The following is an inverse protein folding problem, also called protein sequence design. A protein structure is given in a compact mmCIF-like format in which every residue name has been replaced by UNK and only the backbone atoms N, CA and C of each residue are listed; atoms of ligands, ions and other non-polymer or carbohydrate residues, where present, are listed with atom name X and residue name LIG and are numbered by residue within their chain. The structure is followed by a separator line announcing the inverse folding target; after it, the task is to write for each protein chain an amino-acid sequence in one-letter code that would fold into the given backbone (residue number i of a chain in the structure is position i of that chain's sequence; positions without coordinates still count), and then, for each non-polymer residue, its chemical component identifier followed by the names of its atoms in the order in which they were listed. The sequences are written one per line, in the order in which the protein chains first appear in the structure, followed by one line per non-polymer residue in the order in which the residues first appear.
data_IF_240111278946
#
_entry.id   IF_240111278946
#
_cell.length_a   1.000
_cell.length_b   1.000
_cell.length_c   1.000
_cell.angle_alpha   90.00
_cell.angle_beta   90.00
_cell.angle_gamma   90.00
#
_symmetry.space_group_name_H-M   'P 1'
#
loop_
_entity.id
_entity.type
_entity.pdbx_description
1 polymer ?
#
# COMPACT_ATOMS: atom_id res chain seq x y z
N UNK A 1 3.37 23.21 12.27
CA UNK A 1 2.04 22.19 12.14
C UNK A 1 2.40 21.57 10.56
N UNK A 2 3.69 21.37 10.01
CA UNK A 2 4.03 21.06 9.19
C UNK A 2 4.49 19.30 8.18
N UNK A 3 4.29 18.71 9.61
CA UNK A 3 5.43 17.18 8.94
C UNK A 3 4.34 16.48 9.31
N UNK A 4 3.04 16.52 9.32
CA UNK A 4 2.06 15.62 9.04
C UNK A 4 1.49 16.01 7.59
N UNK A 5 1.45 17.23 7.06
CA UNK A 5 1.25 17.77 5.58
C UNK A 5 2.12 17.36 4.89
N UNK A 6 3.35 17.03 5.11
CA UNK A 6 4.52 16.81 3.99
C UNK A 6 4.65 15.23 4.03
N UNK A 7 4.09 14.00 5.03
CA UNK A 7 4.12 12.80 4.78
C UNK A 7 2.88 12.41 4.29
N UNK A 8 1.69 13.23 4.06
CA UNK A 8 0.05 12.93 3.59
C UNK A 8 0.55 13.18 1.70
N UNK A 9 1.53 14.49 1.56
CA UNK A 9 1.46 14.62 -0.11
C UNK A 9 2.26 13.45 -0.50
N UNK A 10 3.56 12.88 0.06
CA UNK A 10 4.53 11.66 -0.51
C UNK A 10 3.90 10.67 -0.60
N UNK A 11 2.48 9.77 0.41
CA UNK A 11 1.89 8.95 0.17
C UNK A 11 0.71 9.09 -0.64
N UNK A 12 0.36 10.26 -1.16
CA UNK A 12 -0.23 10.13 -2.40
C UNK A 12 -0.08 10.30 -3.46
N UNK A 13 1.24 10.67 -3.49
CA UNK A 13 2.15 10.60 -5.17
C UNK A 13 2.25 9.24 -5.33
N UNK A 14 3.16 8.22 -3.99
CA UNK A 14 3.07 6.94 -4.11
C UNK A 14 1.69 6.01 -4.31
N UNK A 15 0.53 6.21 -3.97
CA UNK A 15 -0.24 5.63 -4.22
C UNK A 15 -0.96 5.93 -5.68
N UNK A 16 -0.78 7.22 -6.51
CA UNK A 16 -0.91 7.81 -7.81
C UNK A 16 0.39 6.61 -8.90
N UNK A 17 1.21 6.42 -8.30
CA UNK A 17 2.42 5.98 -9.26
C UNK A 17 1.99 4.32 -9.16
N UNK A 18 1.34 3.72 -8.00
CA UNK A 18 0.37 2.50 -8.38
C UNK A 18 -0.56 2.38 -9.28
N UNK A 19 -1.06 2.94 -9.43
CA UNK A 19 -2.48 3.38 -11.10
C UNK A 19 -1.58 3.55 -12.09
N UNK A 20 -0.37 4.45 -11.67
CA UNK A 20 0.10 4.78 -13.39
C UNK A 20 1.12 3.96 -13.91
N UNK A 21 1.50 2.59 -13.26
CA UNK A 21 2.81 2.20 -13.46
C UNK A 21 1.81 0.75 -13.16
N UNK A 22 1.09 0.12 -12.42
CA UNK A 22 0.79 -1.03 -12.43
C UNK A 22 1.68 -2.24 -12.04
N UNK A 23 2.44 -1.72 -10.83
CA UNK A 23 3.19 -2.48 -10.68
C UNK A 23 3.95 -2.80 -9.20
N UNK A 24 4.12 -4.16 -8.79
CA UNK A 24 4.81 -5.01 -7.79
C UNK A 24 4.87 -3.79 -6.76
N UNK A 25 6.38 -3.02 -7.36
CA UNK A 25 7.40 -2.70 -6.65
C UNK A 25 6.90 -1.13 -5.98
N UNK A 26 6.25 -0.40 -6.76
CA UNK A 26 5.35 0.54 -6.47
C UNK A 26 4.59 0.10 -5.20
N UNK A 27 3.72 -0.79 -5.22
CA UNK A 27 2.71 -1.41 -3.97
C UNK A 27 3.51 -1.32 -3.16
N UNK A 28 4.93 -2.25 -3.12
CA UNK A 28 5.91 -2.08 -2.30
C UNK A 28 6.31 -1.28 -1.17
N UNK A 29 6.44 -0.11 -2.27
CA UNK A 29 7.28 0.96 -1.85
C UNK A 29 6.49 2.07 -0.68
N UNK A 30 4.71 1.46 -1.57
CA UNK A 30 3.47 2.36 -0.17
C UNK A 30 3.92 1.44 0.86
N UNK A 31 4.13 -0.05 0.90
CA UNK A 31 3.89 -0.78 2.31
C UNK A 31 5.09 -0.31 3.04
N UNK A 32 6.50 -0.39 2.56
CA UNK A 32 7.58 0.03 2.79
C UNK A 32 7.13 1.50 3.85
N UNK A 33 6.75 2.74 3.05
CA UNK A 33 6.46 3.61 3.85
C UNK A 33 5.63 4.07 4.82
N UNK A 34 4.55 3.21 4.62
CA UNK A 34 3.77 3.01 5.80
C UNK A 34 3.94 1.97 7.07
N UNK A 35 5.01 0.91 6.62
CA UNK A 35 4.99 -0.50 7.41
C UNK A 35 7.02 -0.13 8.20
N UNK A 36 7.49 0.64 8.14
CA UNK A 36 9.53 0.49 7.79
C UNK A 36 9.41 0.76 9.25
N UNK A 37 8.59 1.09 9.99
CA UNK A 37 8.83 1.64 11.57
C UNK A 37 8.30 0.64 12.30
N UNK A 38 7.69 -0.33 11.51
CA UNK A 38 7.19 -1.79 12.51
C UNK A 38 7.46 -2.91 12.01
N UNK A 39 8.42 -3.03 10.51
CA UNK A 39 8.74 -4.51 10.35
C UNK A 39 9.91 -4.16 10.17
N UNK A 40 10.92 -5.34 10.70
CA UNK A 40 12.37 -5.37 9.05
C UNK A 40 12.52 -6.58 8.83
N UNK A 41 13.19 -6.64 7.85
CA UNK A 41 13.29 -8.10 7.40
C UNK A 41 14.76 -8.17 7.70
N UNK A 42 14.86 -9.55 7.90
CA UNK A 42 16.26 -10.28 8.51
C UNK A 42 17.13 -11.28 7.52
N UNK A 43 16.95 -11.43 6.36
CA UNK A 43 17.08 -12.31 5.75
C UNK A 43 16.58 -13.55 5.47
N UNK A 44 17.08 -14.73 4.99
CA UNK A 44 16.81 -15.71 4.70
C UNK A 44 14.77 -16.04 4.75
N UNK A 45 14.40 -15.06 4.27
CA UNK A 45 13.08 -15.16 3.80
C UNK A 45 12.44 -15.10 5.51
N UNK A 46 12.75 -14.06 6.15
CA UNK A 46 12.36 -14.26 7.74
C UNK A 46 11.71 -12.89 8.38
N UNK A 47 10.91 -12.52 8.61
CA UNK A 47 10.53 -11.02 9.41
C UNK A 47 10.70 -10.81 10.25
N UNK A 48 10.61 -9.63 11.07
CA UNK A 48 9.99 -9.49 12.38
C UNK A 48 8.86 -8.46 12.21
N UNK A 49 8.45 -7.85 13.55
CA UNK A 49 7.32 -7.36 13.93
C UNK A 49 8.18 -6.52 14.97
N UNK A 50 7.89 -5.04 15.32
CA UNK A 50 8.05 -4.64 17.02
C UNK A 50 6.99 -4.32 17.40
N UNK A 51 6.60 -5.10 19.03
CA UNK A 51 5.83 -4.91 19.60
C UNK A 51 6.44 -5.31 21.18
N UNK A 52 6.01 -4.01 22.29
CA UNK A 52 6.08 -4.64 23.38
C UNK A 52 7.29 -4.30 23.39
N UNK A 53 8.02 -3.23 22.93
CA UNK A 53 9.50 -2.67 22.87
C UNK A 53 10.31 -3.48 22.75
N UNK A 54 10.29 -4.67 21.92
CA UNK A 54 10.67 -5.81 21.18
C UNK A 54 10.68 -5.96 19.96
N UNK A 55 11.69 -6.93 19.27
CA UNK A 55 11.91 -7.22 17.65
C UNK A 55 11.52 -8.70 18.05
N UNK A 56 10.44 -9.48 17.35
CA UNK A 56 9.15 -10.80 17.23
C UNK A 56 9.67 -10.96 16.05
N UNK A 57 10.05 -12.30 16.15
CA UNK A 57 9.34 -13.07 14.73
C UNK A 57 8.43 -12.94 14.06
N UNK A 58 8.37 -12.64 12.73
CA UNK A 58 6.99 -13.11 12.13
C UNK A 58 6.58 -14.18 11.43
N UNK A 59 6.20 -15.41 12.70
CA UNK A 59 6.16 -16.16 11.26
C UNK A 59 5.38 -16.29 10.44
N UNK A 60 5.57 -17.01 9.51
CA UNK A 60 4.81 -16.87 7.88
C UNK A 60 4.72 -15.69 7.66
N UNK A 61 4.90 -14.69 8.27
CA UNK A 61 4.33 -13.36 7.65
C UNK A 61 3.18 -13.15 8.05
N UNK A 62 2.15 -13.44 9.35
CA UNK A 62 1.18 -13.80 9.47
C UNK A 62 0.96 -11.77 9.88
N UNK A 63 1.38 -11.05 10.94
CA UNK A 63 1.27 -9.98 11.48
C UNK A 63 1.89 -8.68 10.25
N UNK A 64 3.00 -8.98 9.45
CA UNK A 64 3.03 -8.27 8.28
C UNK A 64 1.82 -8.33 7.30
N UNK A 65 0.96 -9.49 6.94
CA UNK A 65 -0.09 -9.76 6.15
C UNK A 65 -1.51 -8.89 6.44
N UNK A 66 -1.42 -9.30 7.77
CA UNK A 66 -2.61 -8.50 8.51
C UNK A 66 -2.84 -7.11 8.50
N UNK A 67 -1.77 -6.30 8.84
CA UNK A 67 -1.23 -5.11 8.69
C UNK A 67 -1.60 -4.50 7.44
N UNK A 68 -0.65 -5.11 6.66
CA UNK A 68 -0.90 -4.71 4.76
C UNK A 68 -2.26 -4.99 4.88
N UNK A 69 -3.14 -5.80 4.74
CA UNK A 69 -4.85 -5.97 4.76
C UNK A 69 -5.29 -5.09 5.77
N UNK A 70 -5.00 -4.33 7.10
CA UNK A 70 -5.65 -3.30 7.62
C UNK A 70 -5.36 -1.94 7.20
N UNK A 71 -4.02 -1.69 7.31
CA UNK A 71 -3.73 -0.23 7.38
C UNK A 71 -3.42 0.24 5.73
N UNK A 72 -2.26 -0.69 4.69
CA UNK A 72 -2.48 -0.38 3.61
C UNK A 72 -4.01 -0.62 2.51
N UNK A 73 -4.19 -1.47 2.67
CA UNK A 73 -5.93 -1.23 2.29
C UNK A 73 -6.77 -0.16 2.35
N UNK A 74 -6.78 -0.08 4.09
CA UNK A 74 -7.44 1.05 4.43
C UNK A 74 -6.85 2.70 3.70
N UNK A 75 -6.02 2.45 3.09
CA UNK A 75 -4.82 3.74 2.70
C UNK A 75 -5.79 3.73 1.45
N UNK A 76 -5.72 2.76 0.16
CA UNK A 76 -6.03 2.50 -0.93
C UNK A 76 -7.93 2.64 -1.33
N UNK A 77 -8.30 2.28 -0.13
CA UNK A 77 -9.88 2.60 0.16
C UNK A 77 -9.98 4.48 0.50
N UNK A 78 -9.98 5.22 1.17
CA UNK A 78 -9.73 6.22 1.43
C UNK A 78 -9.68 7.05 -0.06
N UNK A 79 -8.09 7.06 -0.53
CA UNK A 79 -8.12 7.35 -1.89
C UNK A 79 -9.06 6.67 -3.35
N UNK A 80 -8.99 5.55 -2.99
CA UNK A 80 -10.83 4.96 -4.20
C UNK A 80 -11.82 6.13 -3.77
N UNK A 81 -12.67 6.17 -2.44
CA UNK A 81 -13.46 6.76 -2.82
C UNK A 81 -12.93 8.22 -3.04
N UNK A 82 -11.75 8.76 -2.70
CA UNK A 82 -11.90 10.18 -3.33
C UNK A 82 -11.79 10.39 -5.02
N UNK A 83 -11.33 9.38 -5.70
CA UNK A 83 -11.57 8.98 -7.30
C UNK A 83 -13.32 8.67 -7.25
N UNK A 84 -13.94 8.25 -6.86
CA UNK A 84 -15.20 8.13 -6.47
C UNK A 84 -16.21 9.54 -6.79
N UNK A 85 -15.79 10.00 -5.30
CA UNK A 85 -16.46 11.61 -5.40
C UNK A 85 -15.97 12.52 -6.47
N UNK A 86 -14.90 12.52 -7.39
CA UNK A 86 -14.17 13.11 -7.91
C UNK A 86 -15.19 12.66 -9.78
N UNK A 87 -15.35 11.27 -9.38
CA UNK A 87 -16.21 11.12 -10.73
C UNK A 87 -17.74 11.04 -10.70
N UNK A 88 -18.10 11.17 -9.73
CA UNK A 88 -19.88 11.53 -9.59
C UNK A 88 -19.81 12.86 -9.76
N UNK A 89 -18.90 13.71 -9.45
CA UNK A 89 -19.39 15.55 -9.61
C UNK A 89 -19.03 15.95 -11.04
N UNK A 90 -17.94 15.06 -11.42
CA UNK A 90 -17.32 15.43 -12.71
C UNK A 90 -18.66 15.21 -13.93
N UNK A 91 -18.55 16.68 -14.81
CA UNK A 91 -19.50 16.46 -15.57
C UNK A 91 -19.21 16.31 -17.36
N UNK A 92 -17.60 16.33 -17.32
CA UNK A 92 -16.83 16.40 -18.91
C UNK A 92 -16.32 14.38 -18.81
N UNK A 93 -17.07 14.21 -19.85
CA UNK A 93 -17.23 12.53 -19.88
C UNK A 93 -15.60 11.86 -19.96
N UNK A 94 -14.61 13.30 -20.73
CA UNK A 94 -13.53 12.56 -20.64
C UNK A 94 -12.55 12.46 -19.88
N UNK A 95 -13.09 13.47 -18.82
CA UNK A 95 -12.31 13.51 -16.90
C UNK A 95 -12.93 12.22 -16.45
N UNK A 96 -14.25 12.42 -16.52
CA UNK A 96 -15.32 11.67 -15.63
C UNK A 96 -14.87 9.98 -15.96
N UNK A 97 -14.50 9.56 -16.93
CA UNK A 97 -13.52 7.98 -17.51
C UNK A 97 -12.57 8.30 -16.95
N UNK A 98 -11.37 9.11 -16.96
CA UNK A 98 -10.15 8.81 -15.94
C UNK A 98 -10.35 8.76 -14.62
N UNK A 99 -11.40 9.44 -14.43
CA UNK A 99 -11.46 9.42 -12.53
C UNK A 99 -11.98 7.84 -12.45
N UNK A 100 -13.11 7.50 -12.93
CA UNK A 100 -13.76 6.10 -13.17
C UNK A 100 -12.37 4.94 -13.11
N UNK A 101 -11.38 5.20 -13.94
CA UNK A 101 -9.98 4.35 -14.48
C UNK A 101 -9.37 4.49 -13.14
N UNK A 102 -8.84 5.10 -12.27
CA UNK A 102 -8.42 5.63 -11.33
C UNK A 102 -8.79 5.09 -9.71
N UNK A 103 -10.41 4.90 -9.83
CA UNK A 103 -10.83 3.98 -9.06
C UNK A 103 -11.05 2.57 -9.11
N UNK A 104 -11.14 1.87 -10.32
CA UNK A 104 -11.10 0.81 -10.76
C UNK A 104 -9.64 0.33 -10.46
N UNK A 105 -8.88 0.95 -10.81
CA UNK A 105 -7.55 0.34 -10.82
C UNK A 105 -7.41 0.12 -9.40
N UNK A 106 -7.44 1.17 -8.61
CA UNK A 106 -7.61 0.90 -6.63
C UNK A 106 -8.43 -0.30 -6.34
N UNK A 107 -9.36 -0.37 -6.57
CA UNK A 107 -10.15 -1.88 -6.13
C UNK A 107 -9.44 -2.99 -6.77
N UNK A 108 -8.99 -3.02 -8.05
CA UNK A 108 -8.36 -4.05 -8.61
C UNK A 108 -6.93 -4.66 -7.28
N UNK A 109 -6.26 -3.44 -7.02
CA UNK A 109 -5.15 -3.82 -6.24
C UNK A 109 -5.34 -4.15 -4.61
N UNK A 110 -6.63 -3.48 -4.43
CA UNK A 110 -7.17 -3.79 -2.72
C UNK A 110 -7.73 -5.14 -3.04
N UNK A 111 -8.59 -5.92 -4.20
CA UNK A 111 -8.99 -7.05 -4.14
C UNK A 111 -7.47 -8.00 -4.31
N UNK A 112 -6.76 -7.84 -5.32
CA UNK A 112 -5.29 -8.34 -5.24
C UNK A 112 -4.72 -8.75 -4.29
N UNK A 113 -4.75 -7.54 -3.51
CA UNK A 113 -4.03 -7.48 -2.11
C UNK A 113 -4.28 -8.42 -0.98
N UNK A 114 -5.86 -8.89 -1.69
CA UNK A 114 -6.46 -9.51 -0.22
C UNK A 114 -6.35 -11.35 -0.68
N UNK A 115 -5.96 -11.73 -2.32
CA UNK A 115 -5.57 -12.72 -2.64
C UNK A 115 -4.25 -13.27 -1.75
N UNK A 116 -4.12 -14.25 -1.41
CA UNK A 116 -2.82 -15.02 -0.75
C UNK A 116 -1.69 -15.05 -1.62
N UNK A 117 -2.00 -15.43 -2.91
CA UNK A 117 -0.42 -15.38 -3.85
C UNK A 117 0.02 -14.32 -4.28
N UNK A 118 -0.79 -13.03 -4.47
CA UNK A 118 -0.71 -12.06 -4.63
C UNK A 118 0.56 -11.65 -3.63
N UNK A 119 -0.11 -11.38 -2.14
CA UNK A 119 0.01 -10.49 -1.30
C UNK A 119 1.50 -11.39 -0.84
N UNK A 120 1.74 -12.12 -1.19
CA UNK A 120 3.18 -12.80 -0.64
C UNK A 120 3.80 -12.42 -2.25
N UNK A 121 4.07 -12.31 -3.25
CA UNK A 121 4.46 -11.69 -4.07
C UNK A 121 4.97 -10.06 -4.31
N UNK A 122 3.88 -9.51 -3.50
CA UNK A 122 4.10 -8.61 -2.89
C UNK A 122 5.11 -8.76 -1.76
N UNK A 123 5.05 -9.13 -1.14
CA UNK A 123 6.15 -9.23 0.43
C UNK A 123 7.50 -9.52 -0.24
N UNK A 124 7.77 -10.18 -0.89
CA UNK A 124 9.09 -10.75 -2.03
C UNK A 124 9.64 -9.29 -2.84
N UNK A 125 9.09 -8.38 -3.09
CA UNK A 125 9.37 -7.23 -3.35
C UNK A 125 9.75 -5.93 -2.55
N UNK A 126 8.81 -6.52 -1.45
CA UNK A 126 9.26 -5.68 -0.26
C UNK A 126 10.58 -5.22 0.35
N UNK A 127 11.03 -6.78 -0.16
CA UNK A 127 12.61 -7.17 0.90
C UNK A 127 13.38 -6.05 0.53
N UNK A 128 13.47 -5.68 -0.99
CA UNK A 128 14.45 -4.53 -1.57
C UNK A 128 14.25 -3.20 -0.73
N UNK A 129 13.04 -2.96 0.07
CA UNK A 129 13.18 -1.83 0.56
C UNK A 129 13.40 -1.80 2.14
N UNK A 130 13.00 -3.26 2.46
CA UNK A 130 13.59 -3.53 4.06
C UNK A 130 14.66 -4.10 4.64
N UNK A 131 15.80 -3.96 3.59
CA UNK A 131 17.33 -4.24 4.29
C UNK A 131 17.69 -3.71 5.16
N UNK A 132 18.21 -3.78 5.83
CA UNK A 132 18.93 -3.49 7.08
C UNK A 132 20.35 -3.28 6.94
#
# INVERSE_FOLDING_TARGET
MNTINNINNDIDVLINNCITYESHMEIALVIYTLLKDKYRYIGDNKWEYYNDNEWKKDKNNINLINDIKATVCNIFITKSIEWNNKYIIEEDSNIKYIYKRRYDSLIDIIVNLKNKKYINNIIKECKQFFTI
#
